data_IF_248395227212
#
_entry.id   IF_248395227212
#
_cell.length_a   1.000
_cell.length_b   1.000
_cell.length_c   1.000
_cell.angle_alpha   90.00
_cell.angle_beta   90.00
_cell.angle_gamma   90.00
#
_symmetry.space_group_name_H-M   'P 1'
#
loop_
_entity.id
_entity.type
_entity.pdbx_description
1 polymer ?
#
# COMPACT_ATOMS: atom_id res chain seq x y z
N UNK A 1 -8.94 1.20 132.40
CA UNK A 1 -10.31 1.70 131.51
C UNK A 1 -9.61 1.89 130.01
N UNK A 2 -8.66 0.60 129.63
CA UNK A 2 -9.80 0.47 128.23
C UNK A 2 -9.06 1.79 126.54
N UNK A 3 -8.61 0.87 125.89
CA UNK A 3 -8.78 -0.43 124.88
C UNK A 3 -7.57 -0.49 123.96
N UNK A 4 -7.06 -1.54 123.75
CA UNK A 4 -6.05 -1.80 122.06
C UNK A 4 -6.97 -2.02 121.18
N UNK A 5 -5.88 -1.62 119.81
CA UNK A 5 -6.62 -2.15 118.72
C UNK A 5 -5.14 -3.26 117.98
N UNK A 6 -5.62 -4.15 117.80
CA UNK A 6 -5.37 -5.25 116.68
C UNK A 6 -4.35 -4.88 115.94
N UNK A 7 -3.45 -5.78 115.23
CA UNK A 7 -2.79 -5.34 113.69
C UNK A 7 -4.29 -6.61 113.07
N UNK A 8 -4.60 -6.27 112.18
CA UNK A 8 -5.68 -6.77 110.76
C UNK A 8 -4.62 -7.45 109.83
N UNK A 9 -3.97 -8.75 109.74
CA UNK A 9 -3.61 -9.61 108.47
C UNK A 9 -4.81 -9.60 107.35
N UNK A 10 -4.50 -9.01 106.42
CA UNK A 10 -5.65 -9.51 104.95
C UNK A 10 -4.92 -10.33 104.14
N UNK A 11 -5.52 -10.91 103.59
CA UNK A 11 -4.61 -11.76 102.24
C UNK A 11 -5.17 -10.81 101.19
N UNK A 12 -3.82 -11.56 100.42
CA UNK A 12 -3.51 -11.20 99.33
C UNK A 12 -4.54 -11.70 98.03
N UNK A 13 -5.49 -11.63 96.98
CA UNK A 13 -5.77 -12.03 95.90
C UNK A 13 -5.00 -11.41 94.10
N UNK A 14 -5.43 -11.95 93.50
CA UNK A 14 -4.14 -12.18 92.50
C UNK A 14 -5.54 -11.51 91.12
N UNK A 15 -4.04 -10.17 90.47
CA UNK A 15 -4.59 -9.61 89.40
C UNK A 15 -5.28 -10.32 88.25
N UNK A 16 -6.50 -9.73 87.13
CA UNK A 16 -6.79 -10.27 86.30
C UNK A 16 -6.43 -9.30 85.47
N UNK A 17 -5.78 -9.20 84.37
CA UNK A 17 -5.38 -8.15 83.40
C UNK A 17 -6.34 -7.66 82.46
N UNK A 18 -6.94 -6.71 82.61
CA UNK A 18 -8.23 -5.86 81.91
C UNK A 18 -8.24 -5.77 80.43
N UNK A 19 -8.83 -5.97 79.54
CA UNK A 19 -9.25 -6.45 78.30
C UNK A 19 -8.59 -4.89 77.56
N UNK A 20 -8.31 -5.84 76.14
CA UNK A 20 -7.49 -4.42 75.38
C UNK A 20 -8.98 -3.12 74.89
N UNK A 21 -9.44 -2.54 75.10
CA UNK A 21 -10.30 -1.62 74.33
C UNK A 21 -9.89 -1.12 73.07
N UNK A 22 -10.49 -1.57 71.63
CA UNK A 22 -10.20 -1.02 70.61
C UNK A 22 -10.98 0.43 70.72
N UNK A 23 -9.66 1.48 70.61
CA UNK A 23 -10.15 2.94 70.75
C UNK A 23 -11.11 3.27 69.21
N UNK A 24 -12.12 3.56 69.66
CA UNK A 24 -13.49 3.93 68.52
C UNK A 24 -12.90 5.51 67.78
N UNK A 25 -11.49 6.38 68.23
CA UNK A 25 -11.77 7.68 68.06
C UNK A 25 -11.07 7.50 66.55
N UNK A 26 -10.04 6.42 65.90
CA UNK A 26 -9.67 6.23 65.13
C UNK A 26 -10.46 6.71 63.69
N UNK A 27 -11.28 6.98 63.60
CA UNK A 27 -12.66 7.34 62.53
C UNK A 27 -12.90 8.49 61.74
N UNK A 28 -12.25 9.65 62.82
CA UNK A 28 -12.11 11.01 62.20
C UNK A 28 -11.77 11.73 61.42
N UNK A 29 -10.35 10.43 61.69
CA UNK A 29 -8.94 11.73 60.67
C UNK A 29 -8.63 10.70 59.66
N UNK A 30 -9.17 9.90 59.57
CA UNK A 30 -8.99 8.81 58.00
C UNK A 30 -9.80 9.19 57.00
N UNK A 31 -10.80 9.63 57.95
CA UNK A 31 -12.13 10.02 55.94
C UNK A 31 -11.74 11.37 56.30
N UNK A 32 -11.12 12.20 56.51
CA UNK A 32 -11.00 13.43 56.55
C UNK A 32 -9.68 13.54 55.39
N UNK A 33 -8.32 12.79 55.47
CA UNK A 33 -7.52 12.84 54.96
C UNK A 33 -8.18 11.37 53.43
N UNK A 34 -8.70 11.09 53.62
CA UNK A 34 -9.60 10.08 52.19
C UNK A 34 -9.81 11.04 51.08
N UNK A 35 -11.16 12.56 51.44
CA UNK A 35 -11.80 13.17 51.38
C UNK A 35 -11.21 14.29 50.52
N UNK A 36 -9.82 14.19 50.95
CA UNK A 36 -8.14 15.34 50.23
C UNK A 36 -7.77 14.79 49.20
N UNK A 37 -7.44 13.44 49.68
CA UNK A 37 -6.01 12.88 49.29
C UNK A 37 -6.73 12.51 47.79
N UNK A 38 -7.90 11.79 47.48
CA UNK A 38 -8.56 11.64 46.13
C UNK A 38 -8.46 12.38 45.42
N UNK A 39 -9.16 13.69 45.35
CA UNK A 39 -8.98 14.66 44.38
C UNK A 39 -7.95 14.91 43.89
N UNK A 40 -6.65 15.07 45.34
CA UNK A 40 -4.76 15.46 45.57
C UNK A 40 -4.60 14.25 43.85
N UNK A 41 -4.91 13.17 43.86
CA UNK A 41 -4.27 12.07 43.01
C UNK A 41 -4.74 11.96 41.81
N UNK A 42 -6.61 12.28 41.62
CA UNK A 42 -7.01 12.52 40.32
C UNK A 42 -5.99 13.84 39.39
N UNK A 43 -5.60 14.82 40.82
CA UNK A 43 -4.93 16.09 39.73
C UNK A 43 -3.93 16.04 39.61
N UNK A 44 -2.90 15.03 40.44
CA UNK A 44 -1.40 14.14 39.54
C UNK A 44 -2.03 13.85 38.45
N UNK A 45 -2.53 12.80 38.44
CA UNK A 45 -3.26 12.10 37.10
C UNK A 45 -2.87 12.87 35.88
N UNK A 46 -4.48 13.66 36.44
CA UNK A 46 -5.01 14.48 34.79
C UNK A 46 -3.37 15.60 34.70
N UNK A 47 -2.62 16.04 35.45
CA UNK A 47 -1.22 16.86 35.52
C UNK A 47 -0.11 16.30 34.53
N UNK A 48 0.28 14.10 34.59
CA UNK A 48 0.76 13.55 34.19
C UNK A 48 0.38 13.50 32.75
N UNK A 49 -1.00 13.50 32.58
CA UNK A 49 -1.38 13.43 31.18
C UNK A 49 -1.39 14.51 30.33
N UNK A 50 -1.28 15.65 30.79
CA UNK A 50 -1.49 17.17 30.30
C UNK A 50 0.43 17.23 30.06
N UNK A 51 1.60 17.00 30.78
CA UNK A 51 2.84 16.86 30.80
C UNK A 51 3.65 15.95 29.87
N UNK A 52 2.57 14.77 29.54
CA UNK A 52 3.14 13.80 28.84
C UNK A 52 3.46 13.87 27.20
N UNK A 53 3.01 14.89 26.71
CA UNK A 53 2.58 15.03 25.37
C UNK A 53 4.08 16.19 25.16
N UNK A 54 4.42 17.30 26.11
CA UNK A 54 5.91 17.34 26.55
C UNK A 54 6.77 17.01 26.37
N UNK A 55 6.91 15.92 26.51
CA UNK A 55 8.07 14.74 26.83
C UNK A 55 8.21 14.52 25.77
N UNK A 56 6.82 13.77 25.25
CA UNK A 56 6.94 12.96 23.81
C UNK A 56 6.77 13.41 22.68
N UNK A 57 8.12 14.20 22.31
CA UNK A 57 8.61 14.57 20.96
C UNK A 57 7.99 13.54 20.11
N UNK A 58 6.78 14.24 18.86
CA UNK A 58 6.30 13.83 17.73
C UNK A 58 7.00 12.73 17.04
N UNK A 59 6.93 11.14 17.57
CA UNK A 59 7.58 10.41 17.01
C UNK A 59 6.55 9.72 15.71
N UNK A 60 6.72 10.66 14.82
CA UNK A 60 6.22 10.49 13.30
C UNK A 60 7.49 9.80 13.19
N UNK A 61 7.65 8.52 12.63
CA UNK A 61 8.36 7.50 12.66
C UNK A 61 8.92 7.61 10.99
N UNK A 62 8.91 8.77 10.86
CA UNK A 62 9.61 9.17 9.27
C UNK A 62 10.98 8.72 9.86
N UNK A 63 11.08 7.76 9.52
CA UNK A 63 12.72 6.80 9.11
C UNK A 63 13.06 7.50 7.83
N UNK A 64 14.01 8.70 8.26
CA UNK A 64 15.05 9.06 7.31
C UNK A 64 16.11 8.04 6.76
N UNK A 65 15.75 7.55 6.36
CA UNK A 65 16.88 6.61 5.39
C UNK A 65 18.08 7.51 5.23
N UNK A 66 18.81 6.63 5.36
CA UNK A 66 20.32 6.94 4.97
C UNK A 66 20.40 8.10 4.57
N UNK A 67 21.27 9.43 5.10
CA UNK A 67 21.45 10.65 4.37
C UNK A 67 22.42 10.50 2.75
N UNK A 68 21.92 11.17 1.86
CA UNK A 68 22.94 11.70 0.88
C UNK A 68 23.71 10.25 0.22
N UNK A 69 22.88 9.40 -0.19
CA UNK A 69 23.40 8.24 -0.88
C UNK A 69 22.52 7.20 -1.46
N UNK A 70 22.92 6.55 -2.33
CA UNK A 70 22.12 5.87 -3.31
C UNK A 70 21.04 5.15 -2.43
N UNK A 71 20.22 5.32 -3.02
CA UNK A 71 18.71 4.79 -2.04
C UNK A 71 18.20 3.52 -2.53
N UNK A 72 18.29 2.66 -2.57
CA UNK A 72 17.75 0.96 -2.66
C UNK A 72 16.51 0.52 -1.97
N UNK A 73 15.79 0.04 -2.76
CA UNK A 73 14.63 -0.43 -2.14
C UNK A 73 14.37 -1.63 -2.77
N UNK A 74 14.35 -2.46 -2.03
CA UNK A 74 13.62 -4.01 -2.28
C UNK A 74 12.14 -4.03 -2.16
N UNK A 75 11.67 -5.17 -3.54
CA UNK A 75 10.20 -4.65 -3.64
C UNK A 75 9.24 -3.60 -3.46
N UNK A 76 9.98 -2.69 -4.20
CA UNK A 76 9.54 -1.32 -4.22
C UNK A 76 8.02 -1.58 -4.95
N UNK A 77 6.98 -0.68 -4.38
CA UNK A 77 5.80 -0.42 -4.73
C UNK A 77 5.29 0.90 -5.32
N UNK A 78 4.94 1.41 -5.65
CA UNK A 78 4.83 2.61 -5.64
C UNK A 78 3.05 3.05 -6.50
N UNK A 79 2.31 3.92 -5.72
CA UNK A 79 0.66 3.83 -6.00
C UNK A 79 0.99 5.63 -6.62
N UNK A 80 0.31 5.44 -7.69
CA UNK A 80 0.29 7.23 -8.31
C UNK A 80 -1.71 7.05 -8.77
N UNK A 81 -1.55 7.90 -9.22
CA UNK A 81 -2.82 8.37 -10.13
C UNK A 81 -2.69 9.47 -11.40
N UNK A 82 -3.02 8.74 -12.73
CA UNK A 82 -2.31 9.07 -13.78
C UNK A 82 -3.40 10.71 -13.98
N UNK A 83 -3.00 11.36 -15.07
CA UNK A 83 -4.29 12.77 -15.50
C UNK A 83 -5.52 12.29 -15.31
N UNK A 84 -5.46 11.23 -15.60
CA UNK A 84 -6.93 11.02 -15.45
C UNK A 84 -7.84 10.56 -14.63
N UNK A 85 -7.07 10.84 -13.31
CA UNK A 85 -7.26 10.27 -12.08
C UNK A 85 -7.85 9.18 -12.05
N UNK A 86 -7.30 7.89 -12.50
CA UNK A 86 -7.27 6.45 -13.15
C UNK A 86 -5.74 6.47 -11.74
N UNK A 87 -6.23 5.36 -10.60
CA UNK A 87 -5.10 4.75 -10.21
C UNK A 87 -4.28 3.64 -10.33
N UNK A 88 -2.92 3.99 -10.63
CA UNK A 88 -1.75 3.11 -11.33
C UNK A 88 -0.96 2.71 -9.80
N UNK A 89 -0.47 1.62 -10.35
CA UNK A 89 0.30 1.05 -9.13
C UNK A 89 2.04 0.30 -9.76
N UNK A 90 2.94 0.75 -9.74
CA UNK A 90 4.44 -0.09 -10.28
C UNK A 90 4.87 -0.51 -9.19
N UNK A 91 5.13 -1.77 -9.35
CA UNK A 91 6.28 -2.93 -8.81
C UNK A 91 7.08 -2.97 -9.04
N UNK A 92 8.35 -3.36 -8.68
CA UNK A 92 9.24 -3.48 -9.19
C UNK A 92 10.13 -4.48 -8.03
N UNK A 93 10.93 -5.64 -8.54
CA UNK A 93 12.19 -6.44 -7.82
C UNK A 93 13.04 -5.93 -6.74
N UNK A 94 13.42 -4.53 -7.46
CA UNK A 94 14.55 -3.87 -7.16
C UNK A 94 14.77 -2.16 -7.29
N UNK A 95 14.83 -1.50 -6.55
CA UNK A 95 14.26 0.15 -7.30
C UNK A 95 15.65 0.69 -6.32
N UNK A 96 16.25 1.50 -7.46
CA UNK A 96 17.55 1.94 -7.01
C UNK A 96 17.57 3.72 -7.80
N UNK A 97 17.53 4.72 -6.65
CA UNK A 97 17.73 6.19 -6.82
C UNK A 97 19.10 6.57 -6.44
N UNK A 98 19.88 7.02 -7.50
CA UNK A 98 21.02 7.35 -7.44
C UNK A 98 20.88 8.67 -7.02
N UNK A 99 22.05 8.77 -5.88
CA UNK A 99 22.08 9.95 -5.04
C UNK A 99 23.05 10.74 -6.07
N UNK A 100 22.88 12.31 -5.73
CA UNK A 100 23.57 13.17 -6.05
C UNK A 100 22.62 14.18 -6.95
N UNK A 101 21.04 14.48 -6.21
CA UNK A 101 20.72 15.24 -7.24
C UNK A 101 19.71 14.70 -8.88
N UNK A 102 19.81 13.50 -9.16
CA UNK A 102 19.35 12.63 -9.98
C UNK A 102 17.93 12.51 -10.13
N UNK A 103 16.68 13.07 -10.33
CA UNK A 103 15.59 12.55 -10.02
C UNK A 103 15.27 11.24 -11.05
N UNK A 104 16.02 9.81 -11.18
CA UNK A 104 16.11 8.75 -11.85
C UNK A 104 16.25 7.77 -11.28
N UNK A 105 15.60 6.97 -11.24
CA UNK A 105 15.19 5.57 -10.20
C UNK A 105 15.04 4.57 -11.22
N UNK A 106 16.39 3.52 -10.92
CA UNK A 106 16.45 2.30 -11.77
C UNK A 106 15.53 1.13 -11.16
N UNK A 107 14.99 0.82 -12.09
CA UNK A 107 13.89 -0.89 -11.88
C UNK A 107 14.42 -1.92 -12.21
N UNK A 108 14.36 -3.00 -11.39
CA UNK A 108 14.80 -3.95 -12.25
C UNK A 108 13.43 -5.03 -11.85
N UNK A 109 12.81 -5.57 -12.98
CA UNK A 109 12.07 -6.18 -13.52
C UNK A 109 10.66 -5.61 -12.94
N UNK A 110 10.32 -4.11 -13.90
CA UNK A 110 9.32 -3.04 -13.38
C UNK A 110 7.60 -4.13 -13.74
N UNK A 111 6.45 -3.96 -13.11
CA UNK A 111 5.07 -4.31 -13.44
C UNK A 111 4.78 -2.83 -13.00
N UNK A 112 3.82 -2.73 -14.04
CA UNK A 112 2.69 -1.60 -14.03
C UNK A 112 1.43 -2.23 -14.42
N UNK A 113 0.37 -1.61 -13.59
CA UNK A 113 -1.39 -2.23 -13.57
C UNK A 113 -1.81 -0.84 -13.32
N UNK A 114 -2.30 -0.58 -14.36
CA UNK A 114 -3.42 0.37 -15.03
C UNK A 114 -4.60 0.35 -14.74
N UNK A 115 -5.60 0.75 -13.71
CA UNK A 115 -6.88 0.91 -13.77
C UNK A 115 -7.54 2.12 -14.84
N UNK A 116 -7.78 1.07 -16.03
CA UNK A 116 -8.89 2.63 -17.15
C UNK A 116 -10.13 2.90 -17.14
N UNK A 117 -10.53 3.96 -17.34
CA UNK A 117 -12.11 4.20 -17.76
C UNK A 117 -13.03 2.94 -17.70
N UNK A 118 -13.88 2.99 -17.22
CA UNK A 118 -14.74 1.87 -17.41
C UNK A 118 -14.74 0.32 -17.35
N UNK A 119 -13.67 0.02 -16.27
CA UNK A 119 -13.02 -0.91 -15.42
C UNK A 119 -11.75 -1.82 -16.39
N UNK A 120 -11.71 -1.18 -17.67
CA UNK A 120 -10.85 -2.19 -18.56
C UNK A 120 -9.44 -1.88 -17.31
N UNK A 121 -8.73 -2.82 -18.00
CA UNK A 121 -7.43 -2.79 -16.94
C UNK A 121 -5.99 -2.46 -18.21
N UNK A 122 -4.82 -2.43 -17.71
CA UNK A 122 -3.82 -2.47 -18.55
C UNK A 122 -2.63 -2.65 -17.50
N UNK A 123 -2.03 -4.02 -17.93
CA UNK A 123 -0.70 -4.66 -17.31
C UNK A 123 0.58 -4.28 -18.03
N UNK A 124 1.69 -4.21 -17.61
CA UNK A 124 3.09 -3.74 -18.20
C UNK A 124 4.20 -5.12 -17.57
N UNK A 125 4.39 -5.58 -18.09
CA UNK A 125 5.98 -5.71 -17.54
C UNK A 125 7.40 -5.41 -18.47
N UNK A 126 8.43 -5.05 -17.45
CA UNK A 126 9.65 -5.03 -18.57
C UNK A 126 11.19 -6.15 -17.98
N UNK A 127 11.93 -6.30 -18.34
CA UNK A 127 12.81 -6.78 -17.81
C UNK A 127 13.86 -5.73 -16.81
N UNK A 128 14.00 -4.80 -17.32
CA UNK A 128 14.42 -3.12 -16.94
C UNK A 128 13.69 -1.66 -17.27
N UNK A 129 13.80 -1.13 -16.19
CA UNK A 129 12.91 0.40 -16.35
C UNK A 129 13.58 1.43 -16.15
N UNK A 130 13.52 2.80 -16.01
CA UNK A 130 14.22 3.70 -15.90
C UNK A 130 13.30 4.65 -15.44
N UNK A 131 12.90 5.13 -14.47
CA UNK A 131 11.85 6.12 -14.17
C UNK A 131 12.72 7.59 -14.31
N UNK A 132 12.27 8.47 -14.47
CA UNK A 132 12.60 10.05 -14.71
C UNK A 132 11.72 10.52 -13.83
N UNK A 133 11.60 10.79 -12.30
CA UNK A 133 10.36 11.45 -11.57
C UNK A 133 10.06 12.87 -11.80
N UNK A 134 11.22 14.24 -12.49
CA UNK A 134 10.93 15.34 -13.11
C UNK A 134 10.13 15.58 -14.25
N UNK A 135 10.64 14.57 -15.34
CA UNK A 135 9.64 14.20 -16.37
C UNK A 135 9.11 13.32 -16.85
N UNK A 136 8.71 12.71 -15.81
CA UNK A 136 7.69 11.61 -15.55
C UNK A 136 7.62 10.54 -16.46
N UNK A 137 9.06 10.26 -17.16
CA UNK A 137 9.20 9.48 -18.28
C UNK A 137 9.58 7.80 -17.70
N UNK A 138 8.97 6.81 -17.90
CA UNK A 138 9.24 5.61 -17.99
C UNK A 138 9.69 4.93 -19.84
N UNK A 139 11.38 5.17 -18.84
CA UNK A 139 11.76 4.18 -20.05
C UNK A 139 11.89 2.76 -19.58
N UNK A 140 11.74 1.56 -20.70
CA UNK A 140 11.77 0.41 -20.26
C UNK A 140 12.29 -0.11 -21.46
N UNK A 141 13.21 -1.47 -21.12
CA UNK A 141 14.26 -1.76 -21.48
C UNK A 141 14.24 -3.59 -21.60
N UNK A 142 14.75 -4.28 -22.59
CA UNK A 142 14.29 -5.87 -22.58
C UNK A 142 13.10 -6.03 -23.04
N UNK A 143 12.27 -7.38 -23.01
CA UNK A 143 11.60 -7.85 -23.20
C UNK A 143 10.29 -7.06 -22.56
N UNK A 144 9.65 -5.91 -23.21
CA UNK A 144 8.26 -5.44 -22.98
C UNK A 144 7.16 -6.14 -22.79
N UNK A 145 6.09 -6.19 -21.96
CA UNK A 145 4.73 -7.29 -22.45
C UNK A 145 4.38 -6.25 -22.18
N UNK A 146 3.00 -5.57 -22.88
CA UNK A 146 1.66 -4.79 -22.48
C UNK A 146 0.30 -5.84 -22.66
N UNK A 147 0.04 -6.07 -21.73
CA UNK A 147 -1.65 -6.88 -21.80
C UNK A 147 -3.02 -5.84 -21.55
N UNK A 148 -3.71 -6.14 -22.20
CA UNK A 148 -4.95 -5.16 -22.08
C UNK A 148 -6.16 -6.04 -21.91
N UNK A 149 -7.43 -5.44 -20.69
CA UNK A 149 -8.36 -6.52 -20.04
C UNK A 149 -9.05 -6.67 -21.34
N UNK A 150 -9.29 -6.41 -22.49
CA UNK A 150 -10.17 -6.90 -23.66
C UNK A 150 -9.69 -7.91 -24.84
N UNK A 151 -8.47 -8.31 -24.24
CA UNK A 151 -7.76 -10.28 -24.69
C UNK A 151 -6.59 -9.25 -26.20
N UNK A 152 -6.12 -8.14 -25.84
CA UNK A 152 -4.72 -7.35 -26.47
C UNK A 152 -3.64 -7.71 -25.88
N UNK A 153 -2.42 -7.94 -26.59
CA UNK A 153 -1.17 -8.21 -25.98
C UNK A 153 -0.34 -7.36 -26.96
N UNK A 154 0.62 -6.65 -26.92
CA UNK A 154 2.08 -6.42 -27.15
C UNK A 154 3.63 -6.30 -26.98
N UNK A 155 4.09 -6.72 -27.54
CA UNK A 155 5.52 -7.10 -27.15
C UNK A 155 6.28 -6.78 -28.21
N UNK A 156 7.36 -6.08 -27.89
CA UNK A 156 8.98 -5.11 -27.68
C UNK A 156 9.95 -5.27 -26.90
N UNK A 157 10.96 -4.74 -27.57
CA UNK A 157 12.52 -4.77 -26.53
C UNK A 157 12.35 -3.39 -25.88
N UNK A 158 11.81 -2.32 -26.32
CA UNK A 158 11.96 -0.80 -25.87
C UNK A 158 10.85 -0.36 -25.92
N UNK A 159 10.52 0.15 -24.58
CA UNK A 159 8.68 1.51 -24.77
C UNK A 159 9.02 2.55 -23.87
N UNK A 160 8.45 3.33 -24.56
CA UNK A 160 9.17 4.86 -23.25
C UNK A 160 7.46 4.89 -23.65
N UNK A 161 7.35 5.31 -22.25
CA UNK A 161 6.23 6.52 -21.33
C UNK A 161 6.09 7.55 -20.80
N UNK A 162 5.74 8.47 -21.24
CA UNK A 162 5.42 9.76 -20.85
C UNK A 162 3.96 9.70 -20.30
N UNK A 163 3.88 9.46 -18.81
CA UNK A 163 2.85 9.11 -18.00
C UNK A 163 2.68 10.67 -17.88
N UNK A 164 3.27 11.69 -17.82
CA UNK A 164 2.34 12.97 -17.41
C UNK A 164 1.66 13.18 -18.75
N UNK A 165 1.82 13.20 -20.07
CA UNK A 165 1.42 13.47 -21.26
C UNK A 165 0.19 12.07 -21.63
N UNK A 166 0.26 11.05 -21.01
CA UNK A 166 -0.44 9.92 -21.71
C UNK A 166 -0.41 9.12 -23.02
N UNK A 167 1.11 9.25 -23.31
CA UNK A 167 1.95 9.23 -24.59
C UNK A 167 2.60 7.44 -24.02
N UNK A 168 2.66 6.70 -24.86
CA UNK A 168 3.54 5.72 -24.95
C UNK A 168 4.41 5.51 -26.65
N UNK A 169 5.86 5.29 -26.31
CA UNK A 169 6.40 5.01 -28.13
C UNK A 169 7.22 3.82 -27.71
N UNK A 170 7.38 3.44 -29.36
CA UNK A 170 8.63 2.62 -28.90
C UNK A 170 9.25 2.51 -30.72
N UNK A 171 10.49 2.54 -31.09
CA UNK A 171 11.15 2.38 -32.24
C UNK A 171 11.50 1.01 -32.70
N UNK A 172 11.65 0.03 -31.83
CA UNK A 172 11.71 -1.36 -32.36
C UNK A 172 10.83 -2.01 -32.23
N UNK A 173 10.91 -3.32 -33.19
CA UNK A 173 10.17 -4.27 -33.77
C UNK A 173 8.80 -4.45 -32.74
N UNK A 174 7.79 -4.70 -33.05
CA UNK A 174 6.95 -4.73 -32.18
C UNK A 174 5.77 -6.01 -32.51
N UNK A 175 5.54 -6.56 -32.01
CA UNK A 175 4.44 -7.68 -31.98
C UNK A 175 2.90 -7.66 -30.96
N UNK A 176 1.94 -7.76 -31.87
CA UNK A 176 0.71 -7.17 -31.49
C UNK A 176 -0.22 -8.72 -31.80
N UNK A 177 -1.08 -8.84 -30.48
CA UNK A 177 -1.93 -10.22 -30.80
C UNK A 177 -2.73 -9.36 -30.08
N UNK A 178 -4.48 -9.88 -30.93
CA UNK A 178 -5.83 -9.45 -30.58
C UNK A 178 -6.92 -10.37 -30.73
N UNK A 179 -7.96 -10.20 -30.45
CA UNK A 179 -9.26 -10.94 -31.23
C UNK A 179 -9.39 -11.07 -32.37
N UNK A 180 -8.62 -9.57 -32.90
CA UNK A 180 -8.83 -9.77 -34.74
C UNK A 180 -7.71 -10.56 -35.61
N UNK A 181 -7.15 -10.61 -34.82
CA UNK A 181 -5.46 -11.13 -35.44
C UNK A 181 -4.21 -10.63 -35.00
N UNK A 182 -3.13 -10.95 -35.62
CA UNK A 182 -1.94 -10.57 -35.35
C UNK A 182 -1.25 -9.32 -35.86
N UNK A 183 -0.72 -8.55 -35.25
CA UNK A 183 0.43 -7.38 -36.33
C UNK A 183 1.60 -7.35 -35.78
N UNK A 184 2.13 -7.33 -37.16
CA UNK A 184 4.01 -6.94 -36.35
C UNK A 184 4.04 -5.60 -37.31
N UNK A 185 4.87 -5.04 -36.47
CA UNK A 185 5.49 -3.93 -37.27
C UNK A 185 6.49 -2.60 -36.86
N UNK A 186 7.29 -1.87 -37.48
CA UNK A 186 8.80 -1.50 -36.96
C UNK A 186 8.89 -0.64 -35.68
N UNK A 187 7.54 -0.16 -35.36
CA UNK A 187 7.45 0.44 -34.37
C UNK A 187 6.11 0.83 -33.80
N UNK A 188 5.35 1.53 -32.43
CA UNK A 188 4.20 2.09 -32.36
C UNK A 188 4.26 3.42 -31.70
N UNK A 189 3.12 4.03 -31.65
CA UNK A 189 2.93 5.10 -30.37
C UNK A 189 1.23 4.85 -30.11
N UNK A 190 1.20 5.47 -28.87
CA UNK A 190 -0.12 5.18 -28.17
C UNK A 190 -0.32 6.95 -27.72
N UNK A 191 -1.63 6.78 -27.87
CA UNK A 191 -2.07 8.54 -27.58
C UNK A 191 -3.54 8.16 -26.66
N UNK A 192 -3.59 9.28 -26.25
CA UNK A 192 -5.26 9.11 -25.55
C UNK A 192 -5.18 8.57 -24.55
N UNK A 193 -4.06 8.43 -23.72
CA UNK A 193 -4.18 7.52 -22.61
C UNK A 193 -3.81 5.84 -22.52
N UNK A 194 -4.01 5.32 -23.59
CA UNK A 194 -3.96 4.39 -24.00
C UNK A 194 -5.30 4.25 -24.98
N UNK A 195 -5.84 4.87 -25.36
CA UNK A 195 -7.49 4.63 -26.25
C UNK A 195 -6.93 4.56 -27.96
N UNK A 196 -5.87 5.24 -28.12
CA UNK A 196 -5.37 4.73 -29.59
C UNK A 196 -4.01 4.64 -29.43
N UNK A 197 -4.19 3.41 -30.44
CA UNK A 197 -2.61 2.27 -30.70
C UNK A 197 -2.40 2.36 -32.52
N UNK A 198 -1.19 3.29 -32.73
CA UNK A 198 -0.73 3.18 -33.82
C UNK A 198 0.26 2.62 -34.51
N UNK A 199 0.47 1.84 -34.99
CA UNK A 199 1.87 1.39 -35.92
C UNK A 199 2.62 1.56 -36.72
N UNK A 200 3.67 2.10 -36.24
CA UNK A 200 4.57 2.98 -37.22
C UNK A 200 5.94 1.59 -38.48
N UNK A 201 6.13 2.30 -39.31
CA UNK A 201 7.02 1.79 -39.99
C UNK A 201 6.30 0.20 -40.76
N UNK A 202 7.05 -0.74 -40.95
CA UNK A 202 6.90 -2.34 -42.19
C UNK A 202 5.44 -2.64 -40.90
N UNK A 203 4.29 -2.16 -41.02
CA UNK A 203 2.90 -2.81 -40.42
C UNK A 203 2.33 -4.27 -41.25
N UNK A 204 2.18 -5.31 -40.40
CA UNK A 204 1.86 -6.10 -41.27
C UNK A 204 0.77 -6.72 -40.64
N UNK A 205 -0.40 -6.82 -40.75
CA UNK A 205 -1.44 -7.46 -40.10
C UNK A 205 -2.37 -8.88 -40.91
N UNK A 206 -2.30 -9.79 -39.75
CA UNK A 206 -2.63 -10.74 -40.38
C UNK A 206 -4.30 -11.34 -39.65
N UNK A 207 -5.28 -11.11 -40.09
CA UNK A 207 -6.31 -11.09 -39.30
C UNK A 207 -7.26 -12.45 -39.23
N UNK A 208 -7.55 -12.80 -38.38
CA UNK A 208 -8.62 -13.85 -37.98
C UNK A 208 -10.10 -13.66 -38.58
N UNK A 209 -10.30 -14.19 -39.90
CA UNK A 209 -11.14 -13.78 -40.62
C UNK A 209 -12.43 -14.82 -40.47
N UNK A 210 -13.67 -13.61 -39.89
CA UNK A 210 -15.02 -13.96 -39.21
C UNK A 210 -15.45 -14.79 -40.17
N UNK A 211 -15.34 -15.84 -40.65
CA UNK A 211 -16.39 -16.76 -41.54
C UNK A 211 -16.27 -16.51 -43.44
N UNK A 212 -15.08 -17.42 -43.66
CA UNK A 212 -15.12 -17.85 -44.79
C UNK A 212 -16.66 -18.97 -44.96
N UNK A 213 -17.88 -18.17 -45.57
CA UNK A 213 -18.84 -18.56 -45.80
C UNK A 213 -18.62 -20.22 -45.86
N UNK A 214 -19.71 -21.06 -45.53
CA UNK A 214 -20.27 -22.28 -46.25
C UNK A 214 -20.75 -21.93 -47.87
N UNK A 215 -19.84 -22.54 -48.14
CA UNK A 215 -20.26 -22.70 -50.05
C UNK A 215 -21.12 -24.11 -49.86
N UNK A 216 -22.55 -23.96 -49.37
CA UNK A 216 -23.27 -25.43 -49.57
C UNK A 216 -23.32 -25.15 -51.10
N UNK A 217 -22.61 -26.74 -51.17
CA UNK A 217 -23.08 -27.20 -52.29
C UNK A 217 -24.53 -27.43 -52.34
N UNK A 218 -25.41 -26.71 -52.67
CA UNK A 218 -26.82 -26.70 -53.31
C UNK A 218 -26.32 -27.38 -55.01
N UNK A 219 -25.85 -28.52 -54.86
CA UNK A 219 -26.32 -29.27 -55.89
C UNK A 219 -28.16 -29.95 -56.64
N UNK A 220 -28.19 -28.41 -56.93
CA UNK A 220 -29.96 -28.44 -57.65
C UNK A 220 -29.25 -27.46 -58.93
N UNK A 221 -29.70 -28.08 -59.67
CA UNK A 221 -30.55 -28.55 -61.18
C UNK A 221 -30.06 -28.72 -62.55
N UNK A 222 -30.77 -29.48 -63.28
CA UNK A 222 -31.92 -29.93 -63.62
C UNK A 222 -32.15 -30.95 -64.50
N UNK A 223 -33.63 -31.33 -64.39
CA UNK A 223 -34.36 -32.49 -64.62
C UNK A 223 -34.28 -32.29 -66.08
N UNK A 224 -34.66 -33.69 -67.07
CA UNK A 224 -35.08 -33.88 -68.29
C UNK A 224 -34.17 -34.19 -69.24
N UNK A 225 -34.61 -35.70 -69.82
CA UNK A 225 -35.58 -35.86 -70.86
C UNK A 225 -35.26 -37.94 -71.45
N UNK A 226 -36.05 -38.20 -71.21
CA UNK A 226 -36.14 -39.34 -72.00
C UNK A 226 -36.15 -38.88 -73.66
N UNK A 227 -36.17 -39.68 -74.44
CA UNK A 227 -37.19 -41.09 -74.95
C UNK A 227 -36.54 -42.36 -74.54
#
# INVERSE_FOLDING_TARGET
MATAPAPSNRPTAPRLPAGGGRDPFAHSKAVRVARVALPAVAGVVLLTIFIWPLFGGSSDKSNPGPAQGDLELTQARYLGTDKGDQPFEIRAERAAQQGGGRSSVDLTVPQADITLKRGAWLSMTAAKGAYDQDKQVLSLQGPVSFYHGSGYELRTQEAILDVKKGIAWGNRPVEGQGPMGTVEAGGFRVLQDGDVLVFTGHARLRAFGAGSGQTAQTNDKPRATAP
#
